data_IF_161806492232
#
_entry.id   IF_161806492232
#
_cell.length_a   1.000
_cell.length_b   1.000
_cell.length_c   1.000
_cell.angle_alpha   90.00
_cell.angle_beta   90.00
_cell.angle_gamma   90.00
#
_symmetry.space_group_name_H-M   'P 1'
#
loop_
_entity.id
_entity.type
_entity.pdbx_description
1 polymer ?
#
# COMPACT_ATOMS: atom_id res chain seq x y z
N UNK A 1 -22.44 -10.13 -35.70
CA UNK A 1 -21.16 -11.70 -35.26
C UNK A 1 -19.85 -11.28 -34.82
N UNK A 2 -19.37 -9.48 -34.80
CA UNK A 2 -18.22 -9.18 -34.84
C UNK A 2 -18.22 -7.79 -33.40
N UNK A 3 -19.01 -7.51 -33.55
CA UNK A 3 -19.59 -6.71 -32.33
C UNK A 3 -19.54 -6.55 -30.85
N UNK A 4 -19.21 -7.89 -30.67
CA UNK A 4 -19.30 -8.47 -29.39
C UNK A 4 -17.97 -8.67 -28.46
N UNK A 5 -17.00 -8.90 -29.41
CA UNK A 5 -15.47 -9.41 -29.05
C UNK A 5 -14.22 -8.05 -28.87
N UNK A 6 -15.17 -6.66 -28.48
CA UNK A 6 -14.46 -5.29 -28.61
C UNK A 6 -14.54 -4.93 -26.78
N UNK A 7 -15.04 -5.45 -26.34
CA UNK A 7 -15.13 -5.00 -24.48
C UNK A 7 -15.14 -6.23 -23.81
N UNK A 8 -14.42 -6.88 -22.73
CA UNK A 8 -14.74 -7.89 -22.26
C UNK A 8 -15.59 -7.38 -20.97
N UNK A 9 -16.82 -7.83 -20.97
CA UNK A 9 -17.86 -7.29 -20.48
C UNK A 9 -17.37 -7.63 -18.45
N UNK A 10 -18.09 -7.63 -17.87
CA UNK A 10 -17.96 -7.55 -16.02
C UNK A 10 -17.58 -9.05 -16.07
N UNK A 11 -18.64 -9.98 -16.43
CA UNK A 11 -18.69 -11.11 -16.58
C UNK A 11 -17.23 -11.96 -16.64
N UNK A 12 -16.72 -11.36 -18.01
CA UNK A 12 -15.71 -11.80 -18.62
C UNK A 12 -14.38 -12.13 -18.08
N UNK A 13 -14.34 -10.98 -17.24
CA UNK A 13 -13.37 -10.54 -16.38
C UNK A 13 -13.49 -11.04 -15.22
N UNK A 14 -14.38 -11.35 -14.87
CA UNK A 14 -14.35 -12.17 -13.65
C UNK A 14 -14.21 -13.58 -13.61
N UNK A 15 -14.03 -14.47 -14.97
CA UNK A 15 -13.68 -15.42 -15.35
C UNK A 15 -12.49 -15.55 -15.54
N UNK A 16 -11.74 -14.94 -16.27
CA UNK A 16 -9.92 -14.54 -16.34
C UNK A 16 -9.52 -14.23 -15.26
N UNK A 17 -10.29 -14.01 -13.74
CA UNK A 17 -9.69 -13.39 -12.71
C UNK A 17 -9.56 -14.70 -12.11
N UNK A 18 -10.87 -16.02 -12.03
CA UNK A 18 -10.39 -17.19 -11.52
C UNK A 18 -9.52 -18.05 -12.18
N UNK A 19 -9.86 -17.59 -13.50
CA UNK A 19 -8.25 -18.74 -14.25
C UNK A 19 -6.88 -18.22 -13.54
N UNK A 20 -7.08 -16.88 -13.27
CA UNK A 20 -5.58 -16.64 -12.60
C UNK A 20 -5.38 -16.53 -11.26
N UNK A 21 -6.57 -16.66 -10.34
CA UNK A 21 -6.14 -17.25 -9.43
C UNK A 21 -5.82 -18.65 -8.72
N UNK A 22 -6.60 -19.80 -9.98
CA UNK A 22 -6.15 -21.10 -10.17
C UNK A 22 -4.53 -21.21 -10.60
N UNK A 23 -4.23 -20.45 -11.25
CA UNK A 23 -3.02 -20.65 -12.08
C UNK A 23 -1.85 -20.23 -11.21
N UNK A 24 -2.03 -19.18 -10.43
CA UNK A 24 -0.98 -18.44 -9.55
C UNK A 24 -1.75 -18.74 -8.03
N UNK A 25 -2.69 -18.69 -7.76
CA UNK A 25 -2.95 -19.20 -6.29
C UNK A 25 -3.27 -17.87 -5.82
N UNK A 26 -4.35 -18.03 -4.58
CA UNK A 26 -4.87 -16.09 -4.11
C UNK A 26 -3.51 -16.20 -3.17
N UNK A 27 -2.97 -16.75 -2.26
CA UNK A 27 -1.54 -16.26 -1.82
C UNK A 27 -0.67 -15.27 -2.75
N UNK A 28 -0.18 -15.65 -4.06
CA UNK A 28 0.56 -15.15 -4.56
C UNK A 28 0.39 -13.44 -5.01
N UNK A 29 -1.55 -13.57 -5.38
CA UNK A 29 -2.33 -12.80 -5.94
C UNK A 29 -2.35 -11.78 -4.83
N UNK A 30 -2.44 -12.27 -3.41
CA UNK A 30 -2.77 -11.05 -2.40
C UNK A 30 -1.06 -10.29 -1.73
N UNK A 31 0.08 -10.99 -1.91
CA UNK A 31 1.07 -10.37 -1.95
C UNK A 31 1.13 -9.14 -2.68
N UNK A 32 1.73 -9.62 -3.71
CA UNK A 32 1.60 -9.39 -5.12
C UNK A 32 0.56 -8.04 -4.95
N UNK A 33 -0.68 -8.05 -5.09
CA UNK A 33 -1.63 -7.37 -5.13
C UNK A 33 -2.32 -6.36 -4.17
N UNK A 34 -1.90 -6.67 -2.89
CA UNK A 34 -1.13 -6.20 -1.57
C UNK A 34 -0.58 -4.60 -1.86
N UNK A 35 0.47 -4.87 -2.47
CA UNK A 35 1.40 -4.01 -3.01
C UNK A 35 1.38 -2.88 -3.97
N UNK A 36 1.07 -3.72 -5.23
CA UNK A 36 -0.08 -2.91 -5.84
C UNK A 36 -0.87 -1.97 -5.76
N UNK A 37 -1.79 -2.67 -5.10
CA UNK A 37 -2.88 -2.01 -4.79
C UNK A 37 -3.21 -0.43 -3.84
N UNK A 38 -1.72 -0.79 -2.65
CA UNK A 38 -1.45 -0.13 -2.27
C UNK A 38 -1.22 1.12 -2.56
N UNK A 39 -0.18 1.22 -3.62
CA UNK A 39 0.80 1.85 -4.12
C UNK A 39 -0.64 2.96 -5.34
N UNK A 40 -1.21 2.27 -5.83
CA UNK A 40 -2.65 2.75 -6.76
C UNK A 40 -3.51 3.02 -5.51
N UNK A 41 -3.54 2.93 -4.61
CA UNK A 41 -4.74 3.23 -3.54
C UNK A 41 -3.81 5.14 -3.78
N UNK A 42 -2.81 5.11 -2.81
CA UNK A 42 -2.03 6.24 -2.26
C UNK A 42 -1.97 7.45 -3.72
N UNK A 43 -1.85 6.26 -4.69
CA UNK A 43 -1.66 7.49 -5.92
C UNK A 43 -2.96 8.07 -6.05
N UNK A 44 -4.33 7.49 -6.32
CA UNK A 44 -5.55 8.21 -6.23
C UNK A 44 -6.39 9.21 -5.37
N UNK A 45 -5.68 8.36 -4.15
CA UNK A 45 -5.98 9.62 -2.73
C UNK A 45 -4.83 10.65 -3.15
N UNK A 46 -3.91 10.96 -3.59
CA UNK A 46 -2.92 12.03 -3.32
C UNK A 46 -3.61 13.03 -4.63
N UNK A 47 -4.41 11.99 -6.02
CA UNK A 47 -4.93 12.38 -7.05
C UNK A 47 -6.16 13.35 -6.58
N UNK A 48 -6.79 12.93 -5.38
CA UNK A 48 -8.15 13.31 -5.41
C UNK A 48 -8.11 14.49 -4.07
N UNK A 49 -7.08 14.59 -3.23
CA UNK A 49 -6.79 15.35 -2.49
C UNK A 49 -5.61 17.17 -3.12
N UNK A 50 -4.86 16.43 -3.75
CA UNK A 50 -4.80 17.57 -4.97
C UNK A 50 -5.94 18.48 -6.05
N UNK A 51 -7.09 17.43 -5.96
CA UNK A 51 -7.57 18.06 -6.67
C UNK A 51 -9.14 18.70 -5.87
N UNK A 52 -9.25 18.55 -4.39
CA UNK A 52 -9.61 18.97 -4.01
C UNK A 52 -9.00 20.14 -2.51
N UNK A 53 -8.02 19.85 -2.82
CA UNK A 53 -7.02 21.26 -2.09
C UNK A 53 -6.88 22.58 -3.18
N UNK A 54 -7.59 22.13 -4.42
CA UNK A 54 -7.74 23.35 -5.26
C UNK A 54 -9.18 24.34 -4.82
N UNK A 55 -9.43 23.73 -3.60
CA UNK A 55 -11.10 24.25 -3.19
C UNK A 55 -11.04 24.50 -1.94
N UNK A 56 -10.04 23.51 -1.12
CA UNK A 56 -10.03 24.14 0.47
C UNK A 56 -8.68 23.91 1.37
N UNK A 57 -8.12 25.18 0.83
CA UNK A 57 -7.18 25.38 2.07
C UNK A 57 -6.90 25.68 3.16
N UNK A 58 -8.11 25.21 3.92
CA UNK A 58 -8.30 25.04 5.60
C UNK A 58 -8.79 23.84 6.24
N UNK A 59 -7.88 23.26 7.18
CA UNK A 59 -8.40 22.47 7.91
C UNK A 59 -7.84 20.69 7.65
N UNK A 60 -6.31 20.58 7.51
CA UNK A 60 -5.86 19.29 7.86
C UNK A 60 -5.70 18.81 9.12
N UNK A 61 -6.39 17.78 9.10
CA UNK A 61 -6.99 17.13 10.44
C UNK A 61 -5.80 15.85 10.01
N UNK A 62 -4.26 16.06 11.07
CA UNK A 62 -3.47 15.28 11.52
C UNK A 62 -3.78 14.69 13.04
N UNK A 63 -4.72 13.47 12.55
CA UNK A 63 -4.93 12.74 14.09
C UNK A 63 -5.14 11.26 13.64
N UNK A 64 -4.24 10.22 13.66
CA UNK A 64 -4.36 8.62 14.62
C UNK A 64 -3.09 7.91 13.88
N UNK A 65 -1.98 8.12 14.12
CA UNK A 65 -1.63 6.90 15.43
C UNK A 65 -1.91 5.62 15.13
N UNK A 66 -0.94 4.58 14.97
CA UNK A 66 -0.59 3.47 15.58
C UNK A 66 0.05 2.63 14.85
N UNK A 67 1.17 2.21 14.74
CA UNK A 67 1.49 0.76 15.52
C UNK A 67 2.91 1.09 16.21
N UNK A 68 2.84 1.24 17.19
CA UNK A 68 3.96 1.34 18.02
C UNK A 68 5.18 0.12 17.91
N UNK A 69 5.58 0.05 17.59
CA UNK A 69 7.02 -1.02 17.75
C UNK A 69 8.37 -0.14 16.91
N UNK A 70 8.58 0.36 17.21
CA UNK A 70 9.87 0.99 16.86
C UNK A 70 10.78 0.70 17.75
N UNK A 71 11.73 -0.60 18.76
CA UNK A 71 12.47 -1.01 19.39
C UNK A 71 13.51 0.58 19.50
N UNK A 72 13.60 0.91 20.65
CA UNK A 72 14.80 1.57 21.19
C UNK A 72 15.88 0.78 21.02
N UNK A 73 17.01 1.33 19.97
CA UNK A 73 17.94 0.57 20.68
C UNK A 73 19.01 1.39 21.28
N UNK A 74 18.55 1.03 22.46
CA UNK A 74 19.79 1.25 23.61
C UNK A 74 21.09 0.76 23.98
N UNK A 75 22.26 1.53 22.70
CA UNK A 75 23.50 1.17 22.67
C UNK A 75 23.86 1.60 24.00
N UNK A 76 23.95 0.90 25.49
CA UNK A 76 25.09 0.93 26.17
C UNK A 76 26.40 0.75 26.05
N UNK A 77 26.81 2.25 26.14
CA UNK A 77 28.29 2.46 25.99
C UNK A 77 28.74 2.15 27.57
N UNK A 78 28.81 0.92 27.27
CA UNK A 78 30.07 0.63 28.38
C UNK A 78 31.26 1.06 27.95
N UNK A 79 31.65 2.38 28.71
CA UNK A 79 33.29 2.83 29.12
C UNK A 79 33.79 2.53 30.49
N UNK A 80 34.16 1.34 30.72
CA UNK A 80 34.72 1.45 31.52
C UNK A 80 36.20 0.88 31.45
N UNK A 81 37.40 0.93 31.68
CA UNK A 81 38.38 1.78 31.97
C UNK A 81 39.28 2.27 31.66
N UNK A 82 39.92 3.34 31.57
CA UNK A 82 40.61 4.35 31.82
C UNK A 82 42.02 3.22 32.63
N UNK A 83 42.72 2.93 32.75
CA UNK A 83 43.66 2.45 33.42
C UNK A 83 44.81 3.99 33.68
N UNK A 84 45.13 3.72 34.86
CA UNK A 84 45.77 4.88 35.00
C UNK A 84 46.71 4.44 36.10
N UNK A 85 48.09 4.12 35.68
CA UNK A 85 48.99 3.37 36.52
C UNK A 85 50.27 4.04 35.62
#
# INVERSE_FOLDING_TARGET
MLFAIGMPSIASLVIILVIVLLLFGTKRLKNAGGDLGGAIKNFKDSLTKAKDDAKDAASDKVEQVESADSKVIDAEVKVKDNNNV
#
